data_IF_443470545985
#
_entry.id   IF_443470545985
#
_cell.length_a   1.000
_cell.length_b   1.000
_cell.length_c   1.000
_cell.angle_alpha   90.00
_cell.angle_beta   90.00
_cell.angle_gamma   90.00
#
_symmetry.space_group_name_H-M   'P 1'
#
loop_
_entity.id
_entity.type
_entity.pdbx_description
1 polymer ?
#
# COMPACT_ATOMS: atom_id res chain seq x y z
N UNK A 1 -2.35 7.04 -14.07
CA UNK A 1 -1.29 6.15 -13.38
C UNK A 1 -1.49 6.02 -11.99
N UNK A 2 -1.32 4.70 -11.43
CA UNK A 2 -1.63 4.43 -10.10
C UNK A 2 -0.26 4.49 -9.41
N UNK A 3 0.08 5.08 -8.53
CA UNK A 3 1.46 5.37 -7.66
C UNK A 3 1.09 5.24 -6.52
N UNK A 4 2.18 4.05 -6.11
CA UNK A 4 2.06 3.96 -4.78
C UNK A 4 3.76 4.62 -3.94
N UNK A 5 3.34 4.88 -2.96
CA UNK A 5 4.56 5.55 -2.12
C UNK A 5 4.36 4.35 -0.78
N UNK A 6 5.87 3.85 -0.47
CA UNK A 6 6.27 3.12 0.69
C UNK A 6 6.84 3.75 1.43
N UNK A 7 6.59 4.24 2.67
CA UNK A 7 6.75 4.61 3.55
C UNK A 7 8.10 3.83 4.72
N UNK A 8 9.67 3.96 4.93
CA UNK A 8 10.07 3.35 5.79
C UNK A 8 10.68 4.12 6.94
N UNK A 9 10.83 3.54 8.24
CA UNK A 9 11.70 4.47 8.88
C UNK A 9 12.98 4.31 8.95
N UNK A 10 14.04 4.33 10.28
CA UNK A 10 15.00 4.64 9.80
C UNK A 10 15.92 3.02 9.70
N UNK A 11 14.96 2.25 10.15
CA UNK A 11 15.46 1.09 10.68
C UNK A 11 14.83 0.18 9.59
N UNK A 12 14.47 0.62 8.72
CA UNK A 12 13.67 -0.11 7.20
C UNK A 12 12.23 -0.72 7.45
N UNK A 13 11.87 -0.84 8.51
CA UNK A 13 10.71 -1.03 8.42
C UNK A 13 9.79 -0.26 8.22
N UNK A 14 8.98 -0.84 7.36
CA UNK A 14 7.71 -0.34 6.68
C UNK A 14 6.48 0.12 8.08
N UNK A 15 6.08 1.50 7.92
CA UNK A 15 5.27 2.55 8.91
C UNK A 15 3.87 2.80 8.25
N UNK A 16 4.00 2.51 6.46
CA UNK A 16 2.74 3.29 6.10
C UNK A 16 2.68 3.28 4.48
N UNK A 17 1.79 3.16 4.01
CA UNK A 17 2.08 3.55 2.31
C UNK A 17 0.87 4.07 1.43
N UNK A 18 0.70 4.84 0.79
CA UNK A 18 0.07 5.44 -0.05
C UNK A 18 -0.43 4.99 -1.02
N UNK A 19 -1.45 5.52 -1.81
CA UNK A 19 -1.72 4.88 -3.09
C UNK A 19 -2.96 6.00 -3.52
N UNK A 20 -2.02 6.86 -4.74
CA UNK A 20 -3.05 7.06 -5.79
C UNK A 20 -3.65 6.66 -7.32
N UNK A 21 -4.66 7.37 -7.66
CA UNK A 21 -4.82 6.51 -9.29
C UNK A 21 -5.74 5.38 -9.04
N UNK A 22 -6.09 4.70 -7.78
CA UNK A 22 -6.22 3.30 -7.87
C UNK A 22 -8.01 3.22 -8.28
N UNK A 23 -8.68 4.40 -8.49
CA UNK A 23 -10.02 4.16 -8.54
C UNK A 23 -10.48 4.42 -9.35
N UNK A 24 -9.51 5.06 -10.35
CA UNK A 24 -9.78 5.45 -12.34
C UNK A 24 -9.85 4.27 -13.28
N UNK A 25 -11.00 3.78 -13.73
CA UNK A 25 -10.87 2.65 -14.57
C UNK A 25 -11.62 2.89 -15.49
N UNK A 26 -11.13 4.09 -16.49
CA UNK A 26 -11.76 4.48 -17.15
C UNK A 26 -11.30 3.85 -18.63
N UNK A 27 -10.09 2.99 -18.61
CA UNK A 27 -8.65 2.22 -19.70
C UNK A 27 -9.04 0.88 -19.50
N UNK A 28 -9.56 0.09 -20.78
CA UNK A 28 -9.08 -0.68 -20.90
C UNK A 28 -7.90 -1.59 -20.74
N UNK A 29 -7.94 -2.88 -19.57
CA UNK A 29 -6.23 -3.06 -19.11
C UNK A 29 -6.29 -2.15 -18.12
N UNK A 30 -6.00 -1.28 -17.70
CA UNK A 30 -5.83 -0.18 -16.11
C UNK A 30 -7.11 -0.69 -15.52
N UNK A 31 -8.22 -1.27 -15.89
CA UNK A 31 -9.57 -1.85 -14.59
C UNK A 31 -8.79 -2.67 -13.82
N UNK A 32 -8.14 -3.67 -14.79
CA UNK A 32 -7.55 -4.84 -14.09
C UNK A 32 -6.43 -4.56 -13.07
N UNK A 33 -5.28 -3.84 -13.42
CA UNK A 33 -4.63 -3.44 -12.34
C UNK A 33 -5.19 -2.30 -10.82
N UNK A 34 -6.01 -1.68 -11.52
CA UNK A 34 -6.75 -0.75 -10.40
C UNK A 34 -7.37 -1.88 -9.91
N UNK A 35 -8.00 -2.95 -10.16
CA UNK A 35 -8.85 -4.12 -9.17
C UNK A 35 -7.87 -4.91 -8.39
N UNK A 36 -6.77 -5.40 -8.88
CA UNK A 36 -5.57 -6.14 -8.10
C UNK A 36 -5.03 -5.10 -7.26
N UNK A 37 -4.89 -3.85 -7.44
CA UNK A 37 -3.78 -3.09 -6.68
C UNK A 37 -4.79 -2.85 -5.15
N UNK A 38 -6.37 -2.23 -5.99
CA UNK A 38 -7.19 -2.05 -4.61
C UNK A 38 -7.54 -3.40 -4.11
N UNK A 39 -7.54 -4.50 -4.36
CA UNK A 39 -7.85 -6.08 -3.44
C UNK A 39 -7.00 -6.04 -2.64
N UNK A 40 -5.39 -6.11 -3.34
CA UNK A 40 -4.03 -6.31 -2.35
C UNK A 40 -3.68 -5.36 -1.49
N UNK A 41 -4.22 -3.93 -1.66
CA UNK A 41 -4.10 -3.35 -0.27
C UNK A 41 -4.93 -2.99 0.71
N UNK A 42 -5.96 -3.37 0.07
CA UNK A 42 -6.99 -3.49 0.95
C UNK A 42 -7.01 -4.85 1.68
N UNK A 43 -7.27 -5.89 1.39
CA UNK A 43 -6.89 -7.29 1.87
C UNK A 43 -5.70 -6.85 2.80
N UNK A 44 -4.36 -6.15 2.72
CA UNK A 44 -3.35 -6.26 3.78
C UNK A 44 -3.66 -5.14 4.94
N UNK A 45 -4.64 -4.32 4.69
CA UNK A 45 -5.31 -3.20 5.71
C UNK A 45 -5.87 -4.10 6.40
N UNK A 46 -6.97 -5.21 5.86
CA UNK A 46 -7.83 -5.91 6.75
C UNK A 46 -7.40 -6.93 7.60
N UNK A 47 -5.99 -6.91 7.38
CA UNK A 47 -5.12 -8.40 7.53
C UNK A 47 -4.30 -8.30 8.53
N UNK A 48 -4.26 -7.16 8.64
CA UNK A 48 -3.46 -5.73 9.74
C UNK A 48 -4.74 -5.76 10.68
N UNK A 49 -5.68 -5.40 11.03
CA UNK A 49 -6.91 -5.71 11.59
C UNK A 49 -7.13 -6.50 12.25
N UNK A 50 -7.13 -7.73 11.51
CA UNK A 50 -7.53 -9.03 11.99
C UNK A 50 -6.69 -9.77 12.73
N UNK A 51 -5.79 -9.84 11.97
CA UNK A 51 -4.25 -10.77 12.45
C UNK A 51 -3.27 -10.28 13.40
N UNK A 52 -3.40 -8.93 13.80
CA UNK A 52 -2.65 -8.04 14.84
C UNK A 52 -3.37 -7.34 15.92
N UNK A 53 -2.46 -6.80 16.72
CA UNK A 53 -3.10 -5.82 17.79
C UNK A 53 -2.46 -4.50 17.29
N UNK A 54 -2.24 -4.16 16.17
CA UNK A 54 -0.69 -3.10 15.88
C UNK A 54 -2.47 -1.76 15.48
N UNK A 55 -2.42 -0.87 15.97
CA UNK A 55 -2.69 0.88 16.01
C UNK A 55 -2.70 1.44 14.88
N UNK A 56 -3.61 1.86 13.77
CA UNK A 56 -3.30 2.25 12.51
C UNK A 56 -4.30 3.17 11.94
N UNK A 57 -3.76 4.27 11.37
CA UNK A 57 -4.65 5.31 10.95
C UNK A 57 -4.88 4.82 9.46
N UNK A 58 -5.96 5.10 8.79
CA UNK A 58 -6.40 4.78 7.09
C UNK A 58 -6.91 5.82 6.90
N UNK A 59 -6.63 6.64 5.67
CA UNK A 59 -7.66 7.55 4.98
C UNK A 59 -7.79 7.13 3.52
N UNK A 60 -8.94 7.42 3.04
CA UNK A 60 -9.88 7.40 1.98
C UNK A 60 -10.05 8.43 1.69
N UNK A 61 -9.89 8.58 0.10
CA UNK A 61 -11.00 9.30 -0.77
C UNK A 61 -10.94 8.98 -2.53
N UNK A 62 -12.17 8.90 -2.28
CA UNK A 62 -12.61 8.35 -4.17
C UNK A 62 -12.72 9.48 -5.19
N UNK A 63 -12.42 10.71 -4.79
CA UNK A 63 -12.14 11.63 -5.48
C UNK A 63 -10.96 11.62 -6.59
N UNK A 64 -10.88 12.48 -7.74
CA UNK A 64 -9.58 12.59 -8.64
C UNK A 64 -8.67 10.74 -8.59
N UNK A 65 -9.42 10.01 -9.08
CA UNK A 65 -8.89 9.06 -9.17
C UNK A 65 -8.55 7.79 -8.03
N UNK A 66 -8.74 8.91 -6.39
CA UNK A 66 -8.68 8.07 -5.62
C UNK A 66 -7.68 8.24 -4.51
N UNK A 67 -7.61 8.10 -3.18
CA UNK A 67 -6.40 7.94 -2.68
C UNK A 67 -6.62 6.91 -1.33
N UNK A 68 -5.82 6.44 -1.07
CA UNK A 68 -5.89 5.77 0.60
C UNK A 68 -4.21 5.90 1.05
N UNK A 69 -3.88 6.20 2.13
CA UNK A 69 -3.36 6.36 2.88
C UNK A 69 -3.14 5.42 4.61
N UNK A 70 -1.95 4.56 5.02
CA UNK A 70 -2.15 4.28 6.01
C UNK A 70 -1.43 4.34 6.71
N UNK A 71 -0.91 4.75 7.88
CA UNK A 71 0.08 4.79 8.69
C UNK A 71 -0.27 3.84 10.22
N UNK A 72 1.18 3.70 10.53
CA UNK A 72 1.32 3.00 11.94
C UNK A 72 2.24 3.61 12.36
N UNK A 73 1.59 4.58 13.54
CA UNK A 73 2.10 5.82 14.46
C UNK A 73 3.47 4.90 15.20
N UNK A 74 3.01 3.80 15.95
CA UNK A 74 4.19 2.87 16.85
C UNK A 74 5.14 2.44 15.94
N UNK A 75 4.89 2.12 14.80
CA UNK A 75 6.41 1.73 13.64
C UNK A 75 7.10 2.75 13.44
N UNK A 76 6.24 4.34 12.71
CA UNK A 76 6.66 5.47 12.57
C UNK A 76 7.67 5.61 13.66
N UNK A 77 7.42 5.37 14.51
CA UNK A 77 8.34 5.59 16.28
C UNK A 77 9.48 4.84 16.18
N UNK A 78 9.83 3.86 15.53
CA UNK A 78 10.75 3.00 15.51
C UNK A 78 10.40 1.81 16.70
N UNK A 79 9.24 1.22 16.54
CA UNK A 79 8.72 -0.07 16.89
C UNK A 79 8.52 -0.79 16.20
N UNK A 80 8.71 -2.26 16.45
CA UNK A 80 9.05 -2.80 15.31
C UNK A 80 8.03 -4.36 15.91
N UNK A 81 6.96 -4.87 14.72
CA UNK A 81 6.06 -5.58 14.65
C UNK A 81 6.39 -6.79 13.70
N UNK A 82 7.17 -7.56 13.83
CA UNK A 82 7.07 -9.13 12.72
C UNK A 82 5.94 -9.11 11.92
N UNK A 83 4.32 -9.82 12.66
CA UNK A 83 3.74 -9.92 11.79
C UNK A 83 3.37 -9.17 10.76
N UNK A 84 2.74 -7.76 10.99
CA UNK A 84 2.84 -6.29 10.50
C UNK A 84 3.43 -5.96 9.14
N UNK A 85 5.56 -6.62 9.70
CA UNK A 85 5.75 -6.34 8.58
C UNK A 85 5.43 -7.44 7.84
N UNK A 86 5.79 -8.81 7.98
CA UNK A 86 5.47 -9.57 6.81
C UNK A 86 4.49 -9.11 6.03
N UNK A 87 3.09 -9.20 6.78
CA UNK A 87 1.91 -8.90 5.90
C UNK A 87 2.40 -7.54 4.80
N UNK A 88 3.02 -6.47 5.30
CA UNK A 88 3.30 -5.36 4.44
C UNK A 88 4.25 -5.70 3.44
N UNK A 89 5.71 -6.85 3.64
CA UNK A 89 6.29 -7.65 2.54
C UNK A 89 5.62 -8.14 1.74
N UNK A 90 4.58 -8.67 2.51
CA UNK A 90 4.05 -10.07 1.24
C UNK A 90 3.49 -8.95 -0.04
N UNK A 91 2.25 -7.90 0.57
CA UNK A 91 1.95 -6.70 -0.21
C UNK A 91 2.59 -6.38 -0.74
N UNK A 92 3.87 -5.88 -0.69
CA UNK A 92 4.89 -5.25 -1.38
C UNK A 92 6.07 -6.23 -2.75
N UNK A 93 5.38 -7.63 -2.21
CA UNK A 93 6.23 -8.08 -3.18
C UNK A 93 5.22 -8.24 -4.08
N UNK A 94 3.48 -8.24 -4.25
CA UNK A 94 2.79 -8.70 -5.09
C UNK A 94 2.52 -7.39 -5.71
N UNK A 95 2.62 -5.67 -4.97
CA UNK A 95 2.55 -4.86 -5.64
C UNK A 95 3.72 -5.00 -6.81
N UNK A 96 4.86 -5.28 -6.65
CA UNK A 96 5.83 -5.04 -7.18
C UNK A 96 6.17 -6.32 -8.66
N UNK A 97 5.20 -7.31 -8.24
CA UNK A 97 4.80 -8.47 -9.15
C UNK A 97 3.89 -7.65 -10.19
N UNK A 98 3.27 -6.89 -9.69
CA UNK A 98 2.14 -6.29 -10.59
C UNK A 98 3.06 -5.14 -11.40
N UNK A 99 3.81 -4.20 -10.96
CA UNK A 99 4.59 -3.70 -11.51
C UNK A 99 5.57 -4.16 -12.72
N UNK A 100 5.97 -4.93 -12.18
CA UNK A 100 6.90 -5.80 -13.44
C UNK A 100 6.15 -6.22 -14.86
N UNK A 101 4.55 -6.75 -14.72
CA UNK A 101 3.83 -7.32 -15.84
C UNK A 101 3.07 -6.12 -16.49
N UNK A 102 2.80 -4.51 -15.89
CA UNK A 102 1.70 -3.30 -15.65
C UNK A 102 2.65 -2.37 -15.59
N UNK A 103 4.36 -2.54 -16.02
CA UNK A 103 4.68 -1.10 -16.00
C UNK A 103 4.21 0.45 -16.27
N UNK A 104 3.56 0.18 -17.44
CA UNK A 104 2.80 1.31 -17.76
C UNK A 104 1.46 2.08 -16.99
N UNK A 105 0.69 1.42 -15.71
CA UNK A 105 -0.13 1.31 -14.99
C UNK A 105 -0.27 1.87 -13.49
N UNK A 106 1.13 1.22 -13.40
CA UNK A 106 1.68 1.55 -11.80
C UNK A 106 3.11 1.32 -11.51
N UNK A 107 2.98 2.49 -10.74
CA UNK A 107 5.14 3.36 -10.27
C UNK A 107 4.88 2.81 -8.70
N UNK A 108 6.04 2.33 -8.33
CA UNK A 108 6.24 2.19 -6.77
C UNK A 108 7.27 2.69 -6.86
N UNK A 109 7.51 3.70 -5.54
CA UNK A 109 8.56 4.09 -5.03
C UNK A 109 8.78 3.75 -3.60
N UNK A 110 9.61 4.12 -2.91
CA UNK A 110 10.00 4.39 -1.23
C UNK A 110 10.43 5.61 -0.62
N UNK A 111 9.94 6.01 0.50
CA UNK A 111 10.59 7.28 1.20
C UNK A 111 11.23 6.67 2.49
N UNK A 112 12.34 6.91 2.85
CA UNK A 112 12.88 7.06 4.19
C UNK A 112 12.71 7.94 5.20
N UNK A 113 12.42 7.96 6.25
CA UNK A 113 12.33 9.36 6.95
C UNK A 113 13.60 9.52 7.42
#
# INVERSE_FOLDING_TARGET
>A
MIRVKIFRNNSGDIYGFRLTGHADYAKSGRDIVCSAVSVLTVNTINSIERFTDEHFSCETDNKKGGYLELVLPAVKDGEHNHDVQLLLDAMLGGLNDIENEYSRYISINEEVL
#
